data_IF_799964036416
#
_entry.id   IF_799964036416
#
_cell.length_a   1.000
_cell.length_b   1.000
_cell.length_c   1.000
_cell.angle_alpha   90.00
_cell.angle_beta   90.00
_cell.angle_gamma   90.00
#
_symmetry.space_group_name_H-M   'P 1'
#
loop_
_entity.id
_entity.type
_entity.pdbx_description
1 polymer ?
#
# COMPACT_ATOMS: atom_id res chain seq x y z
N UNK A 1 7.12 -32.49 -7.54
CA UNK A 1 8.21 -31.00 -8.52
C UNK A 1 6.89 -30.43 -9.46
N UNK A 2 7.09 -29.12 -9.47
CA UNK A 2 6.23 -28.07 -10.59
C UNK A 2 5.41 -27.62 -10.07
N UNK A 3 5.87 -26.13 -9.29
CA UNK A 3 5.02 -25.00 -9.08
C UNK A 3 6.01 -24.05 -9.05
N UNK A 4 7.11 -23.70 -9.55
CA UNK A 4 7.83 -22.62 -9.26
C UNK A 4 6.81 -21.26 -9.37
N UNK A 5 6.08 -20.80 -8.45
CA UNK A 5 5.41 -19.57 -8.63
C UNK A 5 6.16 -18.85 -9.27
N UNK A 6 5.85 -18.34 -10.58
CA UNK A 6 6.28 -17.00 -11.55
C UNK A 6 5.73 -16.06 -11.03
N UNK A 7 6.60 -15.30 -9.67
CA UNK A 7 6.12 -14.09 -9.30
C UNK A 7 6.71 -13.11 -10.30
N UNK A 8 5.53 -12.29 -10.53
CA UNK A 8 6.03 -11.45 -11.69
C UNK A 8 6.87 -10.29 -11.10
N UNK A 9 7.35 -9.30 -12.06
CA UNK A 9 8.78 -8.71 -11.47
C UNK A 9 8.23 -6.88 -10.54
N UNK A 10 7.08 -7.28 -10.90
CA UNK A 10 6.11 -6.09 -10.36
C UNK A 10 6.14 -6.71 -8.98
N UNK A 11 5.26 -7.75 -8.57
CA UNK A 11 5.28 -8.62 -7.37
C UNK A 11 6.38 -8.73 -6.38
N UNK A 12 7.54 -9.55 -7.09
CA UNK A 12 8.83 -8.96 -6.18
C UNK A 12 9.53 -8.23 -5.75
N UNK A 13 9.04 -6.79 -6.62
CA UNK A 13 9.65 -5.33 -6.62
C UNK A 13 8.41 -4.49 -5.15
N UNK A 14 7.28 -4.81 -5.02
CA UNK A 14 6.40 -4.78 -4.12
C UNK A 14 6.62 -4.99 -2.64
N UNK A 15 7.12 -6.75 -3.07
CA UNK A 15 7.59 -7.24 -1.39
C UNK A 15 8.53 -6.76 -1.27
N UNK A 16 9.57 -6.15 -1.97
CA UNK A 16 10.91 -5.77 -1.66
C UNK A 16 10.50 -4.27 -0.88
N UNK A 17 9.41 -3.49 -1.72
CA UNK A 17 9.55 -2.29 -0.83
C UNK A 17 9.21 -2.40 0.47
N UNK A 18 7.95 -3.46 1.04
CA UNK A 18 7.69 -3.33 2.05
C UNK A 18 8.94 -4.06 3.27
N UNK A 19 9.54 -4.89 2.83
CA UNK A 19 10.60 -5.77 2.99
C UNK A 19 11.84 -4.49 3.80
N UNK A 20 11.97 -3.43 2.60
CA UNK A 20 13.03 -2.54 2.95
C UNK A 20 12.88 -1.41 4.30
N UNK A 21 11.83 -1.44 4.65
CA UNK A 21 10.74 -0.51 5.29
C UNK A 21 11.10 -1.32 7.16
N UNK A 22 12.32 -0.98 7.78
CA UNK A 22 11.89 -1.60 9.00
C UNK A 22 12.81 -0.94 10.37
N UNK A 23 13.23 -0.08 9.77
CA UNK A 23 13.75 1.06 10.98
C UNK A 23 13.68 2.33 10.32
N UNK A 24 13.95 3.48 11.35
CA UNK A 24 13.70 4.59 10.58
C UNK A 24 13.04 4.97 9.50
N UNK A 25 12.24 4.06 9.17
CA UNK A 25 11.28 4.16 7.89
C UNK A 25 9.66 4.32 8.26
N UNK A 26 8.13 4.84 7.38
CA UNK A 26 7.35 4.66 7.29
C UNK A 26 6.85 4.55 5.99
N UNK A 27 6.02 3.47 5.93
CA UNK A 27 5.57 3.10 4.28
C UNK A 27 3.82 3.27 4.48
N UNK A 28 3.47 3.92 3.47
CA UNK A 28 2.08 4.15 4.01
C UNK A 28 1.04 3.55 2.35
N UNK A 29 0.19 3.00 2.26
CA UNK A 29 -0.34 2.29 1.35
C UNK A 29 -1.90 2.83 1.19
N UNK A 30 -2.24 3.53 -0.13
CA UNK A 30 -3.48 3.57 -0.42
C UNK A 30 -3.87 2.55 -1.75
N UNK A 31 -5.06 2.28 -1.82
CA UNK A 31 -5.73 1.65 -3.13
C UNK A 31 -6.47 2.65 -4.04
N UNK A 32 -6.40 2.38 -5.15
CA UNK A 32 -7.44 3.12 -6.21
C UNK A 32 -8.18 2.23 -7.23
N UNK A 33 -9.02 2.05 -7.50
CA UNK A 33 -9.71 1.26 -8.44
C UNK A 33 -10.54 0.20 -7.69
N UNK A 34 -8.90 -0.95 -8.00
CA UNK A 34 -9.18 -2.23 -7.49
C UNK A 34 -7.69 -2.58 -7.20
N UNK A 35 -7.37 -3.30 -5.75
CA UNK A 35 -6.05 -3.76 -5.62
C UNK A 35 -6.31 -4.68 -5.04
N UNK A 36 -6.69 -5.65 -4.80
CA UNK A 36 -7.32 -7.15 -4.08
C UNK A 36 -7.00 -8.79 -5.32
N UNK A 37 -7.59 -8.39 -6.20
CA UNK A 37 -7.80 -9.44 -7.25
C UNK A 37 -6.46 -10.40 -7.82
N UNK A 38 -5.37 -9.45 -7.82
CA UNK A 38 -3.89 -10.05 -7.79
C UNK A 38 -2.98 -9.83 -6.72
N UNK A 39 -3.15 -9.65 -5.83
CA UNK A 39 -2.24 -9.29 -4.86
C UNK A 39 -1.58 -10.91 -4.40
N UNK A 40 -0.04 -10.18 -4.54
CA UNK A 40 1.24 -11.32 -4.56
C UNK A 40 1.46 -11.96 -3.43
N UNK A 41 1.23 -13.18 -3.26
CA UNK A 41 1.22 -14.07 -1.34
C UNK A 41 2.30 -13.57 -1.06
N UNK A 42 3.64 -13.42 -1.42
CA UNK A 42 4.79 -13.39 -0.58
C UNK A 42 4.72 -11.84 -0.28
N UNK A 43 4.28 -10.89 -0.59
CA UNK A 43 3.56 -9.70 -0.20
C UNK A 43 2.24 -9.89 0.91
N UNK A 44 1.19 -10.36 0.53
CA UNK A 44 0.29 -10.62 1.97
C UNK A 44 0.60 -11.68 2.96
N UNK A 45 1.43 -12.16 2.89
CA UNK A 45 2.44 -12.92 4.11
C UNK A 45 3.45 -12.04 4.55
N UNK A 46 4.19 -11.33 4.13
CA UNK A 46 4.90 -10.05 4.83
C UNK A 46 3.67 -9.34 5.22
N UNK A 47 3.37 -8.80 4.71
CA UNK A 47 2.05 -7.89 5.66
C UNK A 47 1.35 -8.94 6.85
N UNK A 48 1.11 -9.50 6.77
CA UNK A 48 0.58 -10.63 7.69
C UNK A 48 1.80 -10.70 9.08
N UNK A 49 3.22 -10.55 8.83
CA UNK A 49 3.99 -11.04 9.84
C UNK A 49 3.82 -9.27 10.58
N UNK A 50 3.44 -8.60 9.97
CA UNK A 50 3.23 -6.92 10.59
C UNK A 50 1.91 -6.85 11.49
N UNK A 51 0.88 -7.79 11.24
CA UNK A 51 -0.28 -8.11 11.82
C UNK A 51 -1.35 -7.47 10.83
N UNK A 52 -1.15 -7.18 9.38
CA UNK A 52 -2.08 -7.22 8.71
C UNK A 52 -3.11 -7.76 8.31
N UNK A 53 -4.29 -7.33 8.08
CA UNK A 53 -5.58 -8.59 7.36
C UNK A 53 -5.01 -8.14 6.13
N UNK A 54 -4.65 -7.56 5.24
CA UNK A 54 -4.69 -7.47 3.60
C UNK A 54 -5.41 -8.48 3.22
N UNK A 55 -5.38 -9.63 3.72
CA UNK A 55 -5.90 -10.95 3.23
C UNK A 55 -7.34 -10.60 2.83
N UNK A 56 -8.15 -9.69 3.46
CA UNK A 56 -9.43 -9.72 3.64
C UNK A 56 -9.82 -8.46 2.66
N UNK A 57 -8.95 -8.01 2.17
CA UNK A 57 -9.08 -6.40 1.15
C UNK A 57 -10.57 -7.15 -0.07
N UNK A 58 -11.56 -6.65 -0.19
CA UNK A 58 -12.63 -6.66 -0.86
C UNK A 58 -11.97 -6.41 -2.14
N UNK A 59 -12.99 -6.53 -3.39
CA UNK A 59 -12.94 -6.33 -4.47
C UNK A 59 -13.01 -4.77 -4.52
N UNK A 60 -12.57 -4.00 -4.97
CA UNK A 60 -12.46 -2.31 -5.00
C UNK A 60 -13.17 -1.76 -4.14
N UNK A 61 -12.57 -2.40 -2.72
CA UNK A 61 -12.35 -1.47 -1.42
C UNK A 61 -11.67 -0.21 -1.28
N UNK A 62 -11.59 0.35 -0.80
CA UNK A 62 -10.88 1.57 -0.53
C UNK A 62 -10.06 0.21 0.66
N UNK A 63 -8.48 1.09 0.78
CA UNK A 63 -7.41 -0.23 1.66
C UNK A 63 -6.61 1.45 1.99
N UNK A 64 -6.15 1.51 3.23
CA UNK A 64 -5.00 2.27 3.76
C UNK A 64 -4.76 1.31 4.90
N UNK A 65 -2.83 1.72 4.54
CA UNK A 65 -2.20 0.67 5.40
C UNK A 65 -1.36 1.46 6.15
N UNK A 66 -0.70 1.52 7.28
CA UNK A 66 0.65 2.17 7.57
C UNK A 66 1.24 1.46 8.90
N UNK A 67 2.44 1.67 8.04
CA UNK A 67 3.37 0.79 8.88
C UNK A 67 4.53 1.82 9.32
N UNK A 68 5.34 1.56 10.47
CA UNK A 68 6.10 2.79 11.29
C UNK A 68 7.08 2.00 11.67
N UNK A 69 8.20 1.79 11.56
CA UNK A 69 9.33 0.89 11.89
C UNK A 69 9.01 -0.91 12.29
N UNK A 70 8.40 -1.12 10.96
CA UNK A 70 8.05 -2.53 11.03
C UNK A 70 7.12 -2.52 12.11
N UNK A 71 6.60 -1.88 12.37
CA UNK A 71 5.05 -2.27 13.11
C UNK A 71 3.95 -0.92 12.42
N UNK A 72 2.99 -1.79 12.15
CA UNK A 72 1.87 -1.87 11.61
C UNK A 72 0.77 -0.97 12.79
N UNK A 73 0.49 0.36 12.41
CA UNK A 73 0.13 1.93 13.18
C UNK A 73 -1.36 1.81 12.76
N UNK A 74 -1.56 1.86 11.72
CA UNK A 74 -3.02 2.04 11.13
C UNK A 74 -3.22 0.63 10.46
N UNK A 75 -4.86 0.18 9.81
CA UNK A 75 -5.16 -0.56 8.56
C UNK A 75 -6.85 -0.62 8.57
N UNK A 76 -7.43 0.13 7.54
CA UNK A 76 -8.85 0.23 7.04
C UNK A 76 -8.95 -0.47 6.09
N UNK A 77 -10.23 -1.07 5.58
CA UNK A 77 -10.77 -1.22 4.30
C UNK A 77 -12.44 -1.13 4.00
N UNK A 78 -12.65 -0.92 3.11
CA UNK A 78 -14.14 -0.26 2.98
C UNK A 78 -14.71 0.00 1.59
N UNK A 79 -15.81 -0.30 1.69
CA UNK A 79 -16.49 -0.11 0.01
C UNK A 79 -16.68 1.26 -0.05
N UNK A 80 -16.69 1.96 0.80
CA UNK A 80 -16.64 4.06 1.15
C UNK A 80 -14.89 4.20 1.48
N UNK A 81 -15.19 5.93 1.04
CA UNK A 81 -14.08 6.35 1.50
C UNK A 81 -13.49 6.40 2.74
N UNK A 82 -11.84 6.31 3.02
CA UNK A 82 -11.21 5.97 3.95
C UNK A 82 -10.54 6.95 4.22
N UNK A 83 -10.41 8.02 5.15
CA UNK A 83 -9.64 9.17 5.93
C UNK A 83 -8.72 8.46 7.06
N UNK A 84 -7.36 8.96 6.81
CA UNK A 84 -6.05 8.72 8.00
C UNK A 84 -5.29 9.77 8.13
N UNK A 85 -4.99 10.61 9.52
CA UNK A 85 -4.11 11.51 9.84
C UNK A 85 -3.07 10.80 10.63
N UNK A 86 -1.88 11.28 10.34
CA UNK A 86 -0.87 10.64 11.72
C UNK A 86 0.47 11.52 11.45
N UNK A 87 1.01 11.47 12.61
CA UNK A 87 2.29 11.65 12.57
C UNK A 87 3.65 11.07 12.66
N UNK A 88 3.93 10.80 11.03
CA UNK A 88 4.75 9.34 10.85
C UNK A 88 6.38 10.34 10.82
N UNK A 89 7.30 9.59 11.00
CA UNK A 89 8.59 10.16 11.16
C UNK A 89 8.89 11.79 11.50
N UNK A 90 7.72 12.08 12.12
CA UNK A 90 7.91 13.28 12.89
C UNK A 90 7.39 14.47 11.18
N UNK A 91 6.90 13.89 10.21
CA UNK A 91 5.79 14.89 9.29
C UNK A 91 4.57 14.09 9.74
N UNK A 92 3.92 15.40 9.47
CA UNK A 92 2.31 15.05 8.77
C UNK A 92 1.89 14.55 8.20
N UNK A 93 1.36 13.58 7.95
CA UNK A 93 0.25 12.87 7.04
C UNK A 93 -1.36 12.42 7.15
N UNK A 94 -1.39 12.69 5.89
CA UNK A 94 -2.98 12.60 5.29
C UNK A 94 -3.07 11.44 3.91
N UNK A 95 -3.95 10.22 4.49
CA UNK A 95 -4.24 9.58 3.63
C UNK A 95 -5.90 9.74 2.96
N UNK A 96 -5.92 9.00 1.80
CA UNK A 96 -7.16 9.00 1.67
C UNK A 96 -7.28 7.94 0.12
N UNK A 97 -8.19 7.37 0.58
CA UNK A 97 -8.66 6.14 -0.63
C UNK A 97 -10.07 5.96 -0.40
N UNK A 98 -10.67 6.33 -1.56
CA UNK A 98 -11.94 6.24 -2.25
C UNK A 98 -12.38 4.44 -2.85
N UNK A 99 -13.45 4.35 -2.00
CA UNK A 99 -13.97 3.11 -2.42
C UNK A 99 -14.96 2.81 -3.25
N UNK A 100 -15.42 1.55 -3.86
CA UNK A 100 -16.49 1.87 -5.50
C UNK A 100 -17.09 3.12 -4.95
N UNK A 101 -18.29 3.06 -3.61
CA UNK A 101 -19.31 3.72 -3.77
C UNK A 101 -18.98 5.20 -3.44
N UNK A 102 -17.96 5.40 -3.04
CA UNK A 102 -17.26 6.95 -2.65
C UNK A 102 -17.08 7.94 -3.86
N UNK A 103 -15.73 7.17 -4.55
CA UNK A 103 -14.91 7.56 -5.96
C UNK A 103 -14.17 6.97 -6.59
N UNK A 104 -12.94 7.22 -7.08
CA UNK A 104 -11.95 6.48 -7.54
C UNK A 104 -10.95 7.30 -7.57
N UNK A 105 -10.17 7.80 -6.17
CA UNK A 105 -9.05 8.81 -5.87
C UNK A 105 -7.73 7.58 -5.19
N UNK A 106 -6.56 7.89 -5.19
CA UNK A 106 -5.42 7.65 -3.76
C UNK A 106 -4.76 8.68 -3.90
N UNK A 107 -4.67 9.43 -2.48
CA UNK A 107 -3.95 10.28 -1.80
C UNK A 107 -2.84 10.25 -1.04
N UNK A 108 -1.94 10.33 -1.00
CA UNK A 108 -0.88 10.41 -0.09
C UNK A 108 -0.35 11.76 0.23
N UNK A 109 -0.59 12.21 1.09
CA UNK A 109 0.07 14.11 1.65
C UNK A 109 1.17 13.99 2.28
N UNK A 110 2.21 14.46 2.22
CA UNK A 110 2.70 14.75 3.61
C UNK A 110 3.67 16.05 3.83
N UNK A 111 3.33 16.48 4.74
CA UNK A 111 3.54 17.97 4.86
C UNK A 111 2.65 19.40 3.69
N UNK A 112 1.44 18.11 3.53
CA UNK A 112 0.69 18.86 2.55
C UNK A 112 0.78 18.66 0.91
N UNK A 113 1.93 18.32 0.53
CA UNK A 113 2.20 18.00 -0.75
C UNK A 113 2.03 16.32 -1.18
N UNK A 114 0.89 16.33 -2.31
CA UNK A 114 0.29 15.04 -2.11
C UNK A 114 1.56 14.25 -3.14
N UNK A 115 2.03 12.91 -2.98
CA UNK A 115 3.16 12.02 -3.17
C UNK A 115 2.27 10.75 -4.06
N UNK A 116 1.11 10.74 -3.70
CA UNK A 116 0.34 9.19 -4.42
C UNK A 116 0.30 9.20 -6.07
N UNK A 117 0.88 8.41 -6.62
CA UNK A 117 0.63 8.16 -8.59
C UNK A 117 -0.41 8.60 -8.58
N UNK A 118 -1.88 8.06 -7.78
CA UNK A 118 -3.17 8.05 -7.61
C UNK A 118 -3.65 7.28 -9.12
N UNK A 119 -3.16 5.88 -9.19
CA UNK A 119 -3.01 4.74 -10.15
C UNK A 119 -3.88 3.69 -9.66
N UNK A 120 -4.29 3.01 -10.13
CA UNK A 120 -5.29 1.33 -10.08
C UNK A 120 -4.54 0.81 -9.30
N UNK A 121 -4.73 0.31 -7.83
CA UNK A 121 -3.63 -0.73 -7.43
C UNK A 121 -3.58 -0.17 -6.53
N UNK A 122 -2.50 -0.57 -5.82
CA UNK A 122 -1.78 -0.28 -4.29
C UNK A 122 -1.27 0.96 -5.06
N UNK A 123 -1.13 2.43 -4.28
CA UNK A 123 -0.07 3.56 -4.29
C UNK A 123 0.43 3.60 -2.67
N UNK A 124 1.84 3.65 -3.12
CA UNK A 124 2.92 3.22 -1.85
C UNK A 124 3.81 4.32 -1.83
N UNK A 125 3.64 5.17 -0.30
CA UNK A 125 5.21 6.29 -0.33
C UNK A 125 5.84 5.78 0.71
N UNK A 126 7.36 5.88 0.50
CA UNK A 126 8.03 5.72 1.49
C UNK A 126 8.68 6.55 2.24
N UNK A 127 8.61 6.45 3.24
CA UNK A 127 9.53 7.40 4.16
C UNK A 127 10.40 7.33 5.18
N UNK A 128 11.88 7.88 4.32
CA UNK A 128 13.05 7.35 5.10
C UNK A 128 13.35 8.68 5.60
N UNK A 129 14.11 8.28 7.09
CA UNK A 129 14.89 9.34 7.91
C UNK A 129 15.90 10.16 6.63
N UNK A 130 15.80 11.40 6.98
CA UNK A 130 16.62 12.57 5.92
C UNK A 130 16.68 11.95 4.99
N UNK A 131 15.82 11.20 4.13
CA UNK A 131 15.58 11.12 2.45
C UNK A 131 13.96 11.91 2.34
N UNK A 132 14.57 12.16 0.72
CA UNK A 132 12.70 12.44 0.15
C UNK A 132 11.96 11.25 0.02
N UNK A 133 11.18 11.84 0.38
CA UNK A 133 9.88 10.40 -0.34
C UNK A 133 9.96 9.69 -1.25
N UNK A 134 9.47 8.87 -1.32
CA UNK A 134 9.76 7.58 -2.46
C UNK A 134 8.21 7.17 -2.72
N UNK A 135 7.56 7.00 -3.96
CA UNK A 135 6.34 6.81 -4.31
C UNK A 135 6.64 5.43 -5.70
N UNK A 136 5.62 4.67 -4.96
CA UNK A 136 5.63 3.81 -6.19
C UNK A 136 3.85 2.63 -5.92
N UNK A 137 4.02 2.43 -7.28
CA UNK A 137 2.79 2.28 -7.76
C UNK A 137 2.78 0.60 -8.38
N UNK A 138 1.36 -0.52 -8.17
CA UNK A 138 1.65 -1.55 -8.36
C UNK A 138 -0.25 -1.97 -9.10
N UNK A 139 0.03 -2.39 -9.96
CA UNK A 139 -1.19 -2.63 -10.66
C UNK A 139 -1.69 -4.46 -10.30
N UNK A 140 -2.40 -4.21 -8.89
CA UNK A 140 -2.72 -5.67 -8.80
C UNK A 140 -4.08 -5.77 -9.37
N UNK A 141 -4.66 -5.46 -10.43
CA UNK A 141 -5.78 -5.56 -11.16
C UNK A 141 -5.29 -7.17 -12.51
N UNK A 142 -4.51 -6.82 -12.95
CA UNK A 142 -3.88 -7.36 -14.03
C UNK A 142 -3.12 -8.30 -13.80
N UNK A 143 -3.43 -9.97 -13.87
CA UNK A 143 -2.17 -11.21 -13.73
C UNK A 143 -1.19 -10.42 -14.69
N UNK A 144 0.07 -10.05 -14.44
CA UNK A 144 1.19 -9.63 -15.57
C UNK A 144 1.44 -10.89 -16.31
N UNK A 145 0.72 -10.66 -17.21
CA UNK A 145 0.59 -11.91 -18.44
C UNK A 145 2.08 -12.30 -18.88
N UNK A 146 3.04 -13.33 -18.82
CA UNK A 146 3.85 -14.10 -19.35
C UNK A 146 3.45 -14.52 -20.29
#
# INVERSE_FOLDING_TARGET
PGLADTVSEDGSRLTEVVKSCQSDCALIIAAKDEAAKTLPELFVRHMQQHGSHIDKLGFRDAYIAVLENGELRYEAFSQQSLYHQALLMGKPVTVRSEGFLSGNSAAIRIEGRDYAPNRRGLNIVVLNSGQAPQAFHFDTHRKSCY
#
